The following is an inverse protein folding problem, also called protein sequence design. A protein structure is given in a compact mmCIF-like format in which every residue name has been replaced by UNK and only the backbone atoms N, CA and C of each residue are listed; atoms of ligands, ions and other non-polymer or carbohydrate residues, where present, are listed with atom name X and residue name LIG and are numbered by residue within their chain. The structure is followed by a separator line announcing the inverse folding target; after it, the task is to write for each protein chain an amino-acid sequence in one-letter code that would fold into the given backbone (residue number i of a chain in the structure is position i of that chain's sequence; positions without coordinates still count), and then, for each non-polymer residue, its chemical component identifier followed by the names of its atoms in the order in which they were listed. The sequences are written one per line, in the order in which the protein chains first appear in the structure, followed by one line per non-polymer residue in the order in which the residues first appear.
data_IF_161901587482
#
_entry.id   IF_161901587482
#
_cell.length_a   1.000
_cell.length_b   1.000
_cell.length_c   1.000
_cell.angle_alpha   90.00
_cell.angle_beta   90.00
_cell.angle_gamma   90.00
#
_symmetry.space_group_name_H-M   'P 1'
#
loop_
_entity.id
_entity.type
_entity.pdbx_description
1 polymer ?
#
# COMPACT_ATOMS: atom_id res chain seq x y z
N UNK A 1 5.92 -16.60 6.89
CA UNK A 1 7.25 -17.70 6.74
C UNK A 1 8.13 -16.26 5.96
N UNK A 2 8.86 -16.68 5.95
CA UNK A 2 10.27 -15.70 5.50
C UNK A 2 11.99 -15.45 6.01
N UNK A 3 12.97 -15.15 5.47
CA UNK A 3 14.15 -14.78 5.63
C UNK A 3 14.29 -13.74 5.23
N UNK A 4 15.14 -12.42 6.38
CA UNK A 4 15.61 -11.50 5.07
C UNK A 4 15.21 -10.51 4.81
N UNK A 5 15.12 -10.91 3.30
CA UNK A 5 15.03 -9.69 2.45
C UNK A 5 13.34 -10.63 2.16
N UNK A 6 12.88 -11.66 1.94
CA UNK A 6 11.70 -11.81 1.74
C UNK A 6 10.29 -11.99 2.77
N UNK A 7 9.42 -11.80 3.12
CA UNK A 7 8.64 -11.85 3.97
C UNK A 7 7.28 -12.65 3.51
N UNK A 8 6.43 -13.34 4.04
CA UNK A 8 5.46 -13.55 3.53
C UNK A 8 4.16 -13.88 5.10
N UNK A 9 3.42 -12.61 5.14
CA UNK A 9 2.05 -13.32 6.10
C UNK A 9 1.21 -13.33 5.24
N UNK A 10 0.31 -14.77 5.65
CA UNK A 10 -1.21 -15.11 5.61
C UNK A 10 -2.16 -14.98 7.15
N UNK A 11 -3.36 -14.47 6.40
CA UNK A 11 -4.35 -14.28 6.69
C UNK A 11 -5.69 -15.02 6.12
N UNK A 12 -6.23 -16.20 7.36
CA UNK A 12 -7.02 -17.24 6.76
C UNK A 12 -7.91 -17.44 7.70
N UNK A 13 -9.06 -17.41 7.28
CA UNK A 13 -10.05 -17.93 8.19
C UNK A 13 -10.16 -19.61 8.96
N UNK A 14 -9.87 -19.34 10.64
CA UNK A 14 -9.94 -21.00 10.96
C UNK A 14 -10.61 -22.19 10.54
N UNK A 15 -9.51 -23.15 10.43
CA UNK A 15 -10.48 -24.35 10.78
C UNK A 15 -11.35 -24.98 11.04
N UNK A 16 -11.53 -24.24 12.14
CA UNK A 16 -12.92 -24.42 13.18
C UNK A 16 -13.58 -23.62 12.96
N UNK A 17 -13.84 -22.87 11.75
CA UNK A 17 -15.04 -22.07 11.28
C UNK A 17 -16.51 -22.54 11.07
N UNK A 18 -17.73 -22.58 11.54
CA UNK A 18 -18.39 -23.75 11.62
C UNK A 18 -19.49 -22.38 10.49
N UNK A 19 -19.44 -21.55 10.29
CA UNK A 19 -20.09 -20.81 8.88
C UNK A 19 -19.18 -19.39 8.24
N UNK A 20 -19.49 -18.86 7.55
CA UNK A 20 -18.99 -17.89 6.50
C UNK A 20 -18.07 -18.97 5.22
N UNK A 21 -17.37 -18.29 4.06
CA UNK A 21 -16.59 -19.12 3.18
C UNK A 21 -15.13 -19.05 3.53
N UNK A 22 -14.70 -20.35 3.35
CA UNK A 22 -13.36 -19.46 3.69
C UNK A 22 -12.09 -19.00 2.72
N UNK A 23 -11.69 -18.12 3.31
CA UNK A 23 -11.07 -16.90 2.84
C UNK A 23 -9.60 -17.15 3.23
N UNK A 24 -8.67 -16.71 2.28
CA UNK A 24 -7.37 -16.86 2.54
C UNK A 24 -6.56 -15.30 1.78
N UNK A 25 -6.26 -14.29 3.09
CA UNK A 25 -5.18 -13.45 2.18
C UNK A 25 -3.85 -13.59 2.06
N UNK A 26 -2.76 -13.40 1.09
CA UNK A 26 -1.79 -13.71 1.36
C UNK A 26 -1.21 -12.23 1.07
N UNK A 27 -0.10 -11.88 1.88
CA UNK A 27 0.62 -10.38 1.63
C UNK A 27 2.00 -10.90 1.75
N UNK A 28 2.83 -10.67 0.88
CA UNK A 28 4.26 -10.48 0.65
C UNK A 28 5.47 -9.18 0.54
N UNK A 29 6.10 -9.17 1.52
CA UNK A 29 6.88 -7.85 1.56
C UNK A 29 8.23 -8.45 0.74
N UNK A 30 8.92 -7.60 0.32
CA UNK A 30 10.01 -7.79 -0.66
C UNK A 30 10.86 -6.74 -0.46
N UNK A 31 12.19 -7.06 0.54
CA UNK A 31 13.22 -5.47 0.15
C UNK A 31 13.66 -5.12 -0.75
N UNK A 32 13.60 -4.20 -1.52
CA UNK A 32 14.16 -3.64 -2.70
C UNK A 32 14.55 -2.63 -2.34
N UNK A 33 16.07 -1.69 -3.29
CA UNK A 33 16.73 -0.76 -3.17
C UNK A 33 16.56 0.40 -2.60
N UNK A 34 15.59 0.69 -2.99
CA UNK A 34 14.59 1.85 -2.77
C UNK A 34 13.13 1.84 -1.41
N UNK A 35 13.16 0.53 -0.77
CA UNK A 35 12.11 0.72 0.02
C UNK A 35 11.67 -0.74 0.26
N UNK A 36 10.15 -1.01 0.22
CA UNK A 36 9.92 -2.50 0.48
C UNK A 36 8.41 -2.54 -0.31
N UNK A 37 8.76 -3.83 -1.41
CA UNK A 37 7.97 -3.99 -2.34
C UNK A 37 6.68 -5.05 -1.39
N UNK A 38 4.75 -4.32 -1.55
CA UNK A 38 4.19 -4.95 -0.98
C UNK A 38 3.20 -5.62 -2.19
N UNK A 39 2.37 -6.98 -2.01
CA UNK A 39 1.89 -8.03 -2.47
C UNK A 39 0.69 -8.39 -1.79
N UNK A 40 -0.45 -7.84 -2.27
CA UNK A 40 -1.38 -8.46 -1.59
C UNK A 40 -1.92 -9.41 -2.98
N UNK A 41 -1.84 -10.52 -2.69
CA UNK A 41 -3.04 -12.05 -3.11
C UNK A 41 -4.32 -12.25 -2.75
N UNK A 42 -5.21 -12.43 -3.13
CA UNK A 42 -6.17 -12.70 -2.59
C UNK A 42 -6.26 -14.08 -3.35
N UNK A 43 -6.38 -14.85 -2.65
CA UNK A 43 -6.51 -16.55 -2.72
C UNK A 43 -8.23 -17.07 -2.42
N UNK A 44 -9.07 -17.40 -3.71
CA UNK A 44 -10.16 -17.70 -4.12
C UNK A 44 -11.39 -17.23 -3.39
N UNK A 45 -12.17 -16.43 -3.76
CA UNK A 45 -13.45 -16.16 -3.82
C UNK A 45 -14.46 -17.64 -3.91
N UNK A 46 -14.01 -18.44 -4.79
CA UNK A 46 -14.69 -19.52 -4.67
C UNK A 46 -15.23 -20.42 -3.92
N UNK A 47 -15.18 -20.16 -2.00
CA UNK A 47 -15.67 -20.85 -0.97
C UNK A 47 -16.84 -19.89 -0.71
N UNK A 48 -17.06 -18.69 -1.45
CA UNK A 48 -17.79 -17.27 -0.64
C UNK A 48 -19.09 -17.65 -1.62
N UNK A 49 -18.78 -17.59 -2.70
CA UNK A 49 -19.75 -17.75 -3.72
C UNK A 49 -20.49 -19.21 -4.10
N UNK A 50 -20.11 -20.33 -3.56
CA UNK A 50 -20.42 -21.61 -3.70
C UNK A 50 -21.28 -21.83 -2.30
N UNK A 51 -20.89 -21.14 -1.06
CA UNK A 51 -21.71 -21.04 -0.29
C UNK A 51 -22.98 -20.12 -0.26
N UNK A 52 -22.89 -19.33 -1.16
CA UNK A 52 -24.28 -18.21 -1.38
C UNK A 52 -25.23 -19.35 -2.73
N UNK A 53 -24.24 -19.93 -3.78
CA UNK A 53 -25.13 -21.03 -4.92
C UNK A 53 -26.15 -21.70 -4.24
N UNK A 54 -25.36 -22.71 -3.11
CA UNK A 54 -25.63 -23.74 -2.36
C UNK A 54 -26.76 -23.33 -1.85
N UNK A 55 -27.11 -21.59 -1.36
CA UNK A 55 -28.29 -21.56 -0.20
C UNK A 55 -29.00 -20.82 -0.77
N UNK A 56 -28.95 -20.75 -2.28
CA UNK A 56 -29.89 -20.12 -3.26
C UNK A 56 -30.80 -21.38 -3.52
N UNK A 57 -30.23 -22.58 -3.75
CA UNK A 57 -30.78 -23.60 -4.18
C UNK A 57 -31.68 -24.33 -3.18
N UNK A 58 -31.56 -24.48 -1.71
CA UNK A 58 -32.06 -24.55 -0.87
C UNK A 58 -33.05 -24.01 -0.56
N UNK A 59 -33.02 -22.56 -0.79
CA UNK A 59 -33.88 -21.39 -0.43
C UNK A 59 -35.14 -21.74 -1.00
N UNK A 60 -34.72 -22.25 -2.57
CA UNK A 60 -36.12 -22.80 -3.76
C UNK A 60 -36.73 -23.55 -2.94
N UNK A 61 -36.49 -24.53 -2.40
CA UNK A 61 -37.20 -25.97 -1.83
C UNK A 61 -38.05 -25.25 -0.43
N UNK A 62 -36.96 -24.69 0.34
CA UNK A 62 -37.88 -24.10 2.00
C UNK A 62 -37.67 -22.69 1.80
N UNK A 63 -38.38 -21.98 1.84
CA UNK A 63 -38.07 -20.76 1.93
C UNK A 63 -38.14 -19.65 3.66
N UNK A 64 -38.53 -20.89 4.17
CA UNK A 64 -38.68 -20.47 5.59
C UNK A 64 -37.22 -20.39 6.51
N UNK A 65 -36.11 -21.48 6.19
CA UNK A 65 -34.99 -21.83 6.30
C UNK A 65 -34.24 -20.56 6.17
N UNK A 66 -34.71 -19.66 5.60
CA UNK A 66 -34.36 -18.56 5.51
C UNK A 66 -34.04 -17.31 6.29
N UNK A 67 -35.86 -17.54 7.08
CA UNK A 67 -35.64 -16.16 8.42
C UNK A 67 -34.71 -16.41 9.69
N UNK A 68 -34.18 -17.53 10.01
CA UNK A 68 -32.96 -17.73 10.72
C UNK A 68 -31.48 -16.92 10.42
N UNK A 69 -31.56 -16.65 8.77
CA UNK A 69 -29.97 -16.37 8.01
C UNK A 69 -30.45 -15.19 7.95
N UNK A 70 -31.08 -14.32 7.87
CA UNK A 70 -30.90 -13.39 6.81
C UNK A 70 -31.03 -11.76 8.55
N UNK A 71 -31.21 -12.92 9.67
CA UNK A 71 -30.50 -11.86 10.90
C UNK A 71 -29.07 -12.05 10.84
N UNK A 72 -28.22 -12.98 10.34
CA UNK A 72 -27.24 -13.52 10.56
C UNK A 72 -26.28 -12.49 9.35
N UNK A 73 -26.79 -12.65 8.26
CA UNK A 73 -26.40 -12.44 6.77
C UNK A 73 -26.16 -10.45 6.44
N UNK A 74 -27.28 -10.49 7.17
CA UNK A 74 -27.52 -8.78 6.97
C UNK A 74 -25.99 -7.49 7.97
N UNK A 75 -25.60 -8.09 8.76
CA UNK A 75 -24.90 -7.89 9.73
C UNK A 75 -23.24 -7.76 9.19
N UNK A 76 -23.21 -8.41 8.27
CA UNK A 76 -21.76 -9.16 7.57
C UNK A 76 -21.55 -8.47 6.18
N UNK A 77 -22.13 -7.76 5.95
CA UNK A 77 -22.26 -7.13 4.45
C UNK A 77 -21.41 -5.92 4.17
N UNK A 78 -21.59 -4.97 6.03
CA UNK A 78 -20.86 -3.35 5.49
C UNK A 78 -19.80 -3.41 5.64
N UNK A 79 -19.12 -4.64 5.84
CA UNK A 79 -17.63 -4.87 6.29
C UNK A 79 -16.24 -5.60 5.79
N UNK A 80 -16.86 -5.75 4.38
CA UNK A 80 -15.65 -6.39 3.25
C UNK A 80 -14.73 -5.17 2.56
N UNK A 81 -13.84 -4.94 3.64
CA UNK A 81 -12.25 -4.77 2.71
C UNK A 81 -11.65 -5.33 3.19
N UNK A 82 -11.05 -6.10 3.43
CA UNK A 82 -10.46 -6.62 4.68
C UNK A 82 -8.88 -6.56 3.69
N UNK A 83 -8.87 -6.11 2.77
CA UNK A 83 -7.47 -5.73 1.79
C UNK A 83 -7.42 -4.33 1.93
N UNK A 84 -8.41 -3.42 1.95
CA UNK A 84 -7.95 -1.76 2.25
C UNK A 84 -7.79 -1.26 3.69
N UNK A 85 -8.09 -2.69 4.77
CA UNK A 85 -7.61 -2.23 6.02
C UNK A 85 -6.33 -2.53 5.78
N UNK A 86 -6.19 -4.19 5.86
CA UNK A 86 -4.11 -4.21 5.32
C UNK A 86 -3.26 -2.94 4.71
N UNK A 87 -3.92 -2.26 3.76
CA UNK A 87 -3.37 -1.22 3.15
C UNK A 87 -3.20 0.07 4.13
N UNK A 88 -4.11 -0.19 4.82
CA UNK A 88 -4.28 1.23 5.41
C UNK A 88 -3.44 0.47 6.70
N UNK A 89 -3.38 -0.35 7.44
CA UNK A 89 -2.40 -0.81 8.41
C UNK A 89 -1.46 -0.85 8.18
N UNK A 90 -0.71 -1.11 6.63
CA UNK A 90 0.63 -1.14 6.26
C UNK A 90 1.36 0.41 5.68
N UNK A 91 0.11 1.12 5.54
CA UNK A 91 0.45 2.71 5.45
C UNK A 91 0.95 3.30 6.76
N UNK A 92 0.50 3.14 7.70
CA UNK A 92 0.19 3.82 9.02
C UNK A 92 1.28 3.25 9.71
N UNK A 93 1.84 1.98 9.69
CA UNK A 93 2.95 1.24 10.05
C UNK A 93 4.26 1.91 9.43
N UNK A 94 4.33 1.96 8.39
CA UNK A 94 5.13 2.93 7.44
C UNK A 94 5.53 4.10 8.05
N UNK A 95 4.37 4.60 8.14
CA UNK A 95 4.65 6.00 8.09
C UNK A 95 4.89 6.39 9.81
N UNK A 96 4.40 5.68 10.56
CA UNK A 96 5.26 5.60 12.19
C UNK A 96 6.92 5.91 12.18
N UNK A 97 6.93 4.68 11.33
CA UNK A 97 8.62 4.02 10.96
C UNK A 97 9.40 5.40 10.67
N UNK A 98 8.77 6.67 9.94
CA UNK A 98 9.01 7.25 9.58
C UNK A 98 9.56 7.22 7.97
N UNK A 99 8.86 6.35 7.13
CA UNK A 99 8.60 6.00 5.46
C UNK A 99 7.94 7.98 5.02
N UNK A 100 9.06 8.17 4.88
CA UNK A 100 8.16 9.29 3.80
C UNK A 100 7.65 9.18 2.00
N UNK A 101 7.15 9.69 1.88
CA UNK A 101 6.91 9.67 0.29
C UNK A 101 8.22 10.18 -0.17
N UNK A 102 9.43 9.63 -0.57
CA UNK A 102 10.41 9.70 -1.13
C UNK A 102 10.92 9.54 -2.10
N UNK A 103 10.49 9.76 -3.66
CA UNK A 103 10.93 9.72 -4.45
C UNK A 103 12.23 8.52 -4.49
N UNK A 104 11.62 7.66 -5.40
CA UNK A 104 12.77 6.34 -5.36
C UNK A 104 14.07 7.25 -5.87
N UNK A 105 15.03 6.75 -5.93
CA UNK A 105 16.52 8.11 -6.30
C UNK A 105 16.73 7.22 -8.14
N UNK A 106 16.29 6.36 -8.33
CA UNK A 106 15.62 6.31 -9.62
C UNK A 106 15.24 7.31 -10.29
N UNK A 107 13.94 7.98 -9.95
CA UNK A 107 13.08 8.94 -10.23
C UNK A 107 13.72 10.09 -10.02
N UNK A 108 14.57 10.57 -9.41
CA UNK A 108 15.52 11.73 -8.86
C UNK A 108 16.36 12.37 -9.97
N UNK A 109 16.09 12.66 -11.24
CA UNK A 109 17.59 12.84 -12.35
C UNK A 109 16.94 14.63 -11.72
N UNK A 110 18.07 15.23 -11.69
CA UNK A 110 18.22 16.76 -11.66
C UNK A 110 18.22 17.18 -12.92
N UNK A 111 17.83 18.27 -13.61
CA UNK A 111 18.10 18.51 -14.99
C UNK A 111 18.98 19.96 -14.21
N UNK A 112 20.51 19.69 -15.36
CA UNK A 112 21.28 21.05 -15.39
C UNK A 112 20.74 21.94 -15.64
N UNK A 113 20.41 23.10 -14.91
CA UNK A 113 19.83 24.66 -15.77
C UNK A 113 20.77 25.42 -16.72
N UNK A 114 22.08 24.88 -16.80
CA UNK A 114 23.36 25.57 -17.32
C UNK A 114 23.01 25.20 -18.67
N UNK A 115 23.07 23.51 -19.31
CA UNK A 115 23.33 22.61 -20.25
C UNK A 115 21.95 21.40 -20.14
N UNK A 116 21.04 21.66 -19.55
CA UNK A 116 19.99 20.28 -19.51
C UNK A 116 20.63 19.23 -19.50
N UNK A 117 21.79 19.08 -19.18
CA UNK A 117 22.05 17.41 -18.83
C UNK A 117 21.14 17.00 -17.33
N UNK A 118 20.67 16.09 -17.63
CA UNK A 118 20.11 15.46 -16.64
C UNK A 118 21.06 14.53 -15.58
N UNK A 119 21.07 15.29 -14.15
CA UNK A 119 22.75 14.09 -13.18
C UNK A 119 21.88 13.29 -12.13
N UNK A 120 22.40 12.61 -11.76
CA UNK A 120 21.86 11.60 -10.85
C UNK A 120 21.91 12.06 -9.56
N UNK A 121 21.28 11.68 -8.46
CA UNK A 121 21.01 12.63 -7.09
C UNK A 121 22.32 12.79 -6.66
N UNK A 122 22.03 13.99 -5.49
CA UNK A 122 23.80 14.09 -4.71
C UNK A 122 24.41 14.50 -5.33
N UNK A 123 24.52 15.11 -6.87
CA UNK A 123 25.94 15.91 -7.29
C UNK A 123 26.01 16.76 -6.96
N UNK A 124 27.14 17.17 -6.86
CA UNK A 124 27.34 19.12 -6.49
C UNK A 124 27.72 19.64 -7.74
N UNK A 125 28.30 18.93 -8.61
CA UNK A 125 28.68 19.33 -10.19
C UNK A 125 27.84 18.62 -11.34
N UNK A 126 27.41 19.23 -12.57
CA UNK A 126 26.86 18.63 -13.78
C UNK A 126 28.09 17.96 -14.35
N UNK A 127 27.69 16.33 -14.73
CA UNK A 127 28.85 15.62 -14.90
C UNK A 127 28.83 15.73 -16.38
N UNK A 128 28.40 17.03 -17.15
CA UNK A 128 28.39 17.38 -18.63
C UNK A 128 29.58 18.37 -18.54
N UNK A 129 29.38 19.94 -17.98
CA UNK A 129 29.41 20.54 -18.06
C UNK A 129 30.02 21.22 -16.85
N UNK A 130 30.10 20.71 -15.95
CA UNK A 130 30.65 21.45 -14.80
C UNK A 130 29.89 22.35 -13.77
N UNK A 131 28.84 22.78 -14.30
CA UNK A 131 28.53 23.72 -13.25
C UNK A 131 27.89 23.32 -12.15
N UNK A 132 27.81 23.96 -11.17
CA UNK A 132 26.42 23.90 -9.41
C UNK A 132 25.46 23.27 -9.77
N UNK A 133 25.47 22.42 -8.70
CA UNK A 133 23.85 21.99 -9.44
C UNK A 133 23.14 21.95 -7.94
N UNK A 134 23.40 22.61 -7.08
CA UNK A 134 22.47 22.92 -5.54
C UNK A 134 21.73 23.13 -5.52
N UNK A 135 21.25 24.19 -6.81
CA UNK A 135 20.02 25.07 -6.77
C UNK A 135 19.00 24.09 -7.24
N UNK A 136 19.27 22.96 -7.50
CA UNK A 136 18.04 22.29 -8.22
C UNK A 136 18.24 20.84 -6.81
N UNK A 137 18.66 20.42 -6.41
CA UNK A 137 18.30 19.69 -5.25
C UNK A 137 17.35 19.59 -4.72
N UNK A 138 16.45 18.90 -4.38
CA UNK A 138 15.45 18.79 -3.16
C UNK A 138 15.70 18.81 -1.69
N UNK A 139 14.90 19.55 -1.45
CA UNK A 139 14.97 19.62 0.37
C UNK A 139 13.46 19.09 0.84
N UNK A 140 14.05 18.29 1.98
CA UNK A 140 12.89 17.53 2.99
C UNK A 140 12.12 18.56 3.83
N UNK A 141 11.07 18.72 3.84
CA UNK A 141 10.46 19.88 5.18
C UNK A 141 10.75 19.18 6.54
N UNK A 142 11.12 19.84 7.55
CA UNK A 142 11.74 19.15 8.18
C UNK A 142 10.64 19.21 9.46
N UNK A 143 9.36 19.34 9.07
CA UNK A 143 8.39 19.17 10.02
C UNK A 143 7.21 18.19 9.52
N UNK A 144 7.20 17.49 8.16
CA UNK A 144 6.82 16.33 7.74
C UNK A 144 7.09 15.39 6.90
N UNK A 145 8.71 15.65 6.70
CA UNK A 145 9.26 14.84 5.31
C UNK A 145 9.09 14.53 4.22
N UNK A 146 7.68 15.67 3.89
CA UNK A 146 7.49 15.77 2.12
C UNK A 146 9.53 16.60 1.58
N UNK A 147 9.05 15.67 0.70
CA UNK A 147 10.25 16.02 -0.63
C UNK A 147 9.44 17.52 -1.30
N UNK A 148 10.18 18.82 -1.37
CA UNK A 148 9.92 19.54 -1.97
C UNK A 148 11.16 20.05 -3.07
N UNK A 149 10.55 19.76 -4.44
CA UNK A 149 11.12 19.63 -5.53
C UNK A 149 11.61 21.21 -5.92
N UNK A 150 10.73 22.23 -5.75
CA UNK A 150 10.85 23.89 -5.91
C UNK A 150 11.10 24.82 -4.65
N UNK A 151 11.64 25.84 -5.04
CA UNK A 151 11.90 26.29 -3.71
C UNK A 151 10.50 27.36 -3.38
N UNK A 152 10.00 26.63 -2.74
CA UNK A 152 8.87 26.71 -1.96
C UNK A 152 8.75 26.85 -0.52
N UNK A 153 8.11 28.45 0.03
CA UNK A 153 8.66 28.75 1.46
C UNK A 153 8.02 28.19 2.31
N UNK A 154 6.59 27.71 2.11
CA UNK A 154 5.55 26.75 2.63
C UNK A 154 4.93 25.04 2.18
N UNK A 155 5.09 24.10 2.77
CA UNK A 155 5.23 22.88 2.54
C UNK A 155 3.91 22.54 1.76
N UNK A 156 3.65 22.70 0.38
CA UNK A 156 2.57 21.81 -0.26
C UNK A 156 2.05 20.70 0.57
N UNK A 157 2.35 19.67 0.50
CA UNK A 157 1.86 18.74 1.81
C UNK A 157 1.54 19.18 3.19
N UNK A 158 2.24 19.62 4.68
CA UNK A 158 1.63 20.17 5.56
C UNK A 158 1.20 21.79 6.06
N UNK A 159 1.13 22.66 4.83
CA UNK A 159 1.23 23.76 4.99
C UNK A 159 2.05 24.85 6.07
N UNK A 160 2.63 24.00 6.48
CA UNK A 160 3.92 24.53 7.77
C UNK A 160 5.47 25.05 6.73
N UNK A 161 5.81 26.71 7.36
CA UNK A 161 7.23 26.66 6.72
C UNK A 161 8.57 25.85 6.55
N UNK A 162 8.74 25.40 5.13
CA UNK A 162 9.79 24.80 4.83
C UNK A 162 11.05 24.61 5.67
#
# INVERSE_FOLDING_TARGET
MGTGDFIAVQVATSPYAQSGGKTALSITFQNVEDGVNVQIGQQAWLGVAASLGVTTLFALRNPLSLLNRLDDIAQDIENLNLTDEVWQTIDETARSLGSGFELTDRLKKYVCNYCNTPNPPGEALCIACGAPLGDVQPHTCRNCGYVILTRESVCPNCKRPV
#
